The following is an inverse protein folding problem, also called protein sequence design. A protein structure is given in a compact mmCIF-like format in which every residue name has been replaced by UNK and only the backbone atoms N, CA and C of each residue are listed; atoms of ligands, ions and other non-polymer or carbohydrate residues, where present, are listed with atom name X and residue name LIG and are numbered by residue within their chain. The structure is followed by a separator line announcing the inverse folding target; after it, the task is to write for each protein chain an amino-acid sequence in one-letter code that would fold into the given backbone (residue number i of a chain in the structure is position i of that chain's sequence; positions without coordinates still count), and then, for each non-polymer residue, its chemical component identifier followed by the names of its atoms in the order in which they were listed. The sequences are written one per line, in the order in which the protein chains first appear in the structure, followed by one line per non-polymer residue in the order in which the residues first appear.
data_IF_449617001972
#
_entry.id   IF_449617001972
#
_cell.length_a   1.000
_cell.length_b   1.000
_cell.length_c   1.000
_cell.angle_alpha   90.00
_cell.angle_beta   90.00
_cell.angle_gamma   90.00
#
_symmetry.space_group_name_H-M   'P 1'
#
loop_
_entity.id
_entity.type
_entity.pdbx_description
1 polymer ?
#
# COMPACT_ATOMS: atom_id res chain seq x y z
N UNK A 1 6.61 9.80 15.81
CA UNK A 1 5.57 10.05 14.76
C UNK A 1 3.99 9.72 16.12
N UNK A 2 3.38 11.02 15.78
CA UNK A 2 2.17 11.41 16.20
C UNK A 2 0.73 11.86 15.45
N UNK A 3 0.83 11.31 14.57
CA UNK A 3 -0.21 11.49 13.64
C UNK A 3 -1.63 10.24 13.66
N UNK A 4 -2.45 10.83 13.45
CA UNK A 4 -3.59 9.64 14.03
C UNK A 4 -3.22 8.54 12.65
N UNK A 5 -3.10 7.21 13.67
CA UNK A 5 -2.95 5.90 12.87
C UNK A 5 -4.51 4.85 13.10
N UNK A 6 -4.63 4.47 12.06
CA UNK A 6 -5.63 3.38 11.61
C UNK A 6 -5.07 2.01 12.51
N UNK A 7 -6.43 1.78 12.55
CA UNK A 7 -5.51 0.11 13.19
C UNK A 7 -4.96 -0.58 12.19
N UNK A 8 -5.57 -0.31 10.70
CA UNK A 8 -5.30 -1.13 10.05
C UNK A 8 -3.93 -0.93 9.41
N UNK A 9 -3.32 -0.06 9.53
CA UNK A 9 -2.05 0.44 8.85
C UNK A 9 -0.85 -0.12 9.75
N UNK A 10 -1.29 -0.39 11.05
CA UNK A 10 0.22 -1.35 11.40
C UNK A 10 0.30 -2.51 10.81
N UNK A 11 -1.03 -3.51 10.42
CA UNK A 11 -1.17 -4.70 9.48
C UNK A 11 -0.77 -4.22 8.52
N UNK A 12 -0.55 -3.41 7.23
CA UNK A 12 -0.54 -3.02 5.90
C UNK A 12 0.63 -2.13 6.05
N UNK A 13 0.59 -0.65 6.14
CA UNK A 13 1.43 0.26 5.78
C UNK A 13 3.00 -0.34 6.86
N UNK A 14 2.93 -0.23 7.78
CA UNK A 14 3.61 -0.49 8.39
C UNK A 14 4.78 -1.65 8.04
N UNK A 15 3.91 -2.86 7.82
CA UNK A 15 4.75 -4.06 7.27
C UNK A 15 5.40 -3.65 6.10
N UNK A 16 5.01 -3.18 5.10
CA UNK A 16 5.64 -3.51 4.00
C UNK A 16 6.49 -1.71 4.49
N UNK A 17 6.95 -0.59 4.77
CA UNK A 17 8.08 -0.69 5.23
C UNK A 17 8.94 -0.86 5.99
N UNK A 18 8.45 -1.25 7.01
CA UNK A 18 9.26 -2.61 7.89
C UNK A 18 9.79 -3.25 6.92
N UNK A 19 9.31 -4.23 6.31
CA UNK A 19 9.85 -5.00 5.17
C UNK A 19 10.69 -4.69 4.47
N UNK A 20 10.66 -3.18 3.73
CA UNK A 20 11.70 -2.64 2.69
C UNK A 20 12.96 -2.72 3.56
N UNK A 21 12.83 -2.05 4.54
CA UNK A 21 14.34 -1.45 5.65
C UNK A 21 15.26 -2.97 5.89
N UNK A 22 14.50 -4.39 5.79
CA UNK A 22 15.37 -5.21 6.20
C UNK A 22 15.19 -5.86 4.57
N UNK A 23 14.87 -5.58 3.61
CA UNK A 23 14.68 -5.91 1.96
C UNK A 23 14.72 -5.38 1.00
N UNK A 24 15.95 -4.81 0.78
CA UNK A 24 15.57 -2.95 -0.10
C UNK A 24 15.38 -3.45 -1.27
N UNK A 25 15.85 -5.10 -1.88
CA UNK A 25 16.05 -4.76 -3.37
C UNK A 25 14.58 -6.00 -4.20
N UNK A 26 13.62 -6.40 -2.67
CA UNK A 26 12.60 -7.34 -3.27
C UNK A 26 12.14 -6.78 -4.30
N UNK A 27 10.79 -7.51 -5.44
CA UNK A 27 9.72 -7.65 -6.15
C UNK A 27 8.63 -7.49 -5.34
N UNK A 28 7.79 -7.13 -5.44
CA UNK A 28 6.45 -7.29 -5.06
C UNK A 28 5.12 -7.94 -6.02
N UNK A 29 4.56 -9.27 -5.72
CA UNK A 29 3.21 -8.97 -6.53
C UNK A 29 2.53 -8.50 -5.57
N UNK A 30 1.61 -7.76 -6.23
CA UNK A 30 0.12 -6.96 -5.64
C UNK A 30 -1.15 -7.28 -6.51
N UNK A 31 -1.37 -7.95 -5.73
CA UNK A 31 -3.32 -8.69 -6.28
C UNK A 31 -4.13 -7.61 -5.38
N UNK A 32 -5.11 -7.27 -5.90
CA UNK A 32 -5.75 -6.28 -5.58
C UNK A 32 -7.33 -6.97 -5.74
N UNK A 33 -8.59 -6.99 -4.54
CA UNK A 33 -10.02 -7.92 -4.64
C UNK A 33 -10.83 -8.17 -5.99
N UNK A 34 -10.33 -7.09 -7.20
CA UNK A 34 -10.96 -7.40 -8.43
C UNK A 34 -10.03 -8.00 -9.42
N UNK A 35 -9.33 -8.76 -8.76
CA UNK A 35 -7.76 -9.22 -9.55
C UNK A 35 -7.05 -8.80 -10.59
N UNK A 36 -7.11 -7.27 -10.22
CA UNK A 36 -5.70 -6.30 -10.70
C UNK A 36 -4.82 -6.56 -10.22
N UNK A 37 -3.39 -6.61 -10.99
CA UNK A 37 -2.44 -7.23 -10.27
C UNK A 37 -1.23 -6.58 -10.79
N UNK A 38 0.15 -6.35 -10.18
CA UNK A 38 1.12 -5.76 -10.64
C UNK A 38 2.25 -6.07 -9.77
N UNK A 39 2.98 -6.06 -10.67
CA UNK A 39 4.63 -6.26 -10.05
C UNK A 39 5.40 -5.09 -10.13
N UNK A 40 6.23 -4.66 -8.61
CA UNK A 40 6.50 -3.19 -8.50
C UNK A 40 7.43 -3.44 -7.42
N UNK A 41 8.52 -1.96 -6.80
CA UNK A 41 8.97 -2.19 -5.94
C UNK A 41 8.83 -1.07 -5.24
N UNK A 42 9.05 -1.18 -3.98
CA UNK A 42 9.17 0.38 -2.84
C UNK A 42 9.69 1.15 -3.32
N UNK A 43 8.97 2.67 -3.55
CA UNK A 43 9.73 3.67 -4.17
C UNK A 43 9.53 4.44 -2.61
N UNK A 44 8.40 4.52 -1.27
CA UNK A 44 8.83 5.44 -0.73
C UNK A 44 7.54 5.30 0.71
N UNK A 45 7.55 5.87 1.24
CA UNK A 45 6.16 5.79 2.36
C UNK A 45 6.15 7.46 3.41
N UNK A 46 5.03 7.72 3.48
CA UNK A 46 4.69 9.08 3.72
C UNK A 46 3.52 8.97 4.27
N UNK A 47 3.34 10.77 5.18
CA UNK A 47 1.73 10.90 5.62
C UNK A 47 1.36 11.50 4.59
N UNK A 48 -0.01 11.43 4.42
CA UNK A 48 -0.72 12.13 3.99
C UNK A 48 -1.84 12.22 4.31
N UNK A 49 -2.95 13.09 3.72
CA UNK A 49 -4.58 13.73 4.28
C UNK A 49 -5.85 13.69 2.98
N UNK A 50 -6.79 13.87 3.39
CA UNK A 50 -7.65 14.06 1.94
C UNK A 50 -8.09 15.84 1.98
N UNK A 51 -7.03 16.31 2.50
CA UNK A 51 -7.37 18.04 2.22
C UNK A 51 -7.37 18.29 1.13
N UNK A 52 -9.02 19.24 0.71
CA UNK A 52 -8.33 19.54 -0.86
C UNK A 52 -9.34 18.34 -2.00
N UNK A 53 -9.39 17.22 -1.43
CA UNK A 53 -10.28 16.33 -2.49
C UNK A 53 -11.91 16.75 -1.41
N UNK A 54 -12.42 17.15 -2.40
CA UNK A 54 -14.04 17.22 -2.97
C UNK A 54 -14.30 18.38 -1.77
N UNK A 55 -13.36 19.13 -1.93
CA UNK A 55 -13.47 20.68 -0.88
C UNK A 55 -13.41 20.02 0.54
N UNK A 56 -12.88 19.37 1.33
CA UNK A 56 -12.86 18.64 2.81
C UNK A 56 -10.94 19.81 2.89
N UNK A 57 -11.87 20.07 4.54
CA UNK A 57 -10.50 20.85 4.64
C UNK A 57 -10.28 20.41 6.51
N UNK A 58 -9.65 20.76 7.04
CA UNK A 58 -8.89 20.13 8.10
C UNK A 58 -9.63 20.19 9.05
N UNK A 59 -10.73 21.02 9.36
CA UNK A 59 -12.19 20.92 10.33
C UNK A 59 -13.29 20.47 9.96
N UNK A 60 -13.14 19.70 8.45
CA UNK A 60 -14.38 19.03 8.24
C UNK A 60 -14.90 17.87 8.92
N UNK A 61 -15.59 17.17 9.53
CA UNK A 61 -15.62 15.85 10.07
C UNK A 61 -15.33 14.52 9.05
N UNK A 62 -14.85 14.39 7.74
CA UNK A 62 -14.54 13.90 6.80
C UNK A 62 -13.19 13.76 6.81
N UNK A 63 -12.49 14.97 7.82
CA UNK A 63 -11.03 15.15 7.52
C UNK A 63 -10.11 13.58 8.05
N UNK A 64 -9.52 13.38 7.33
CA UNK A 64 -8.64 12.10 7.80
C UNK A 64 -6.97 12.00 7.14
N UNK A 65 -6.33 11.81 8.17
CA UNK A 65 -4.79 11.63 8.17
C UNK A 65 -4.28 10.09 8.05
N UNK A 66 -3.35 9.83 6.79
CA UNK A 66 -3.32 8.47 6.75
C UNK A 66 -2.28 8.05 6.40
N UNK A 67 -1.38 6.62 6.14
CA UNK A 67 -0.20 6.45 5.64
C UNK A 67 -0.45 5.72 4.39
N UNK A 68 0.28 6.52 3.34
CA UNK A 68 0.65 5.89 2.08
C UNK A 68 1.83 5.32 1.55
N UNK A 69 2.05 4.23 1.19
CA UNK A 69 3.11 3.21 0.59
C UNK A 69 3.17 3.39 -0.93
N UNK A 70 4.08 4.36 -1.71
CA UNK A 70 4.12 4.66 -3.19
C UNK A 70 5.28 3.34 -3.49
N UNK A 71 4.34 2.36 -4.77
CA UNK A 71 5.06 1.52 -5.39
C UNK A 71 4.85 1.48 -6.35
N UNK A 72 6.47 1.70 -7.14
CA UNK A 72 7.00 1.43 -8.76
C UNK A 72 6.39 0.85 -9.25
N UNK A 73 5.81 0.68 -10.07
CA UNK A 73 5.10 -0.75 -11.03
C UNK A 73 6.26 -0.65 -11.97
N UNK A 74 6.59 -2.05 -12.15
CA UNK A 74 7.24 -2.31 -12.90
C UNK A 74 6.61 -3.17 -13.89
N UNK A 75 5.78 -3.93 -13.45
CA UNK A 75 5.17 -4.54 -14.64
C UNK A 75 3.33 -4.91 -14.33
N UNK A 76 2.71 -4.89 -15.38
CA UNK A 76 1.52 -4.70 -15.22
C UNK A 76 1.09 -6.25 -15.57
N UNK A 77 0.62 -6.92 -14.46
CA UNK A 77 0.56 -8.54 -15.02
C UNK A 77 -1.22 -8.74 -15.26
N UNK A 78 -1.98 -8.20 -14.47
CA UNK A 78 -3.63 -8.01 -14.75
C UNK A 78 -4.16 -6.64 -14.83
N UNK A 79 -4.11 -6.01 -15.88
CA UNK A 79 -4.83 -4.78 -16.36
C UNK A 79 -6.31 -4.52 -15.59
N UNK A 80 -7.16 -3.67 -14.75
CA UNK A 80 -7.95 -3.34 -13.87
C UNK A 80 -8.34 -2.17 -14.21
N UNK A 81 -9.45 -1.54 -13.09
CA UNK A 81 -10.01 -0.28 -13.25
C UNK A 81 -9.48 0.75 -12.80
N UNK A 82 -8.27 0.88 -12.07
CA UNK A 82 -7.21 1.75 -11.70
C UNK A 82 -6.60 2.27 -12.93
N UNK A 83 -6.41 1.61 -14.00
CA UNK A 83 -5.12 1.70 -14.99
C UNK A 83 -4.07 2.66 -14.90
N UNK A 84 -3.10 2.25 -13.45
CA UNK A 84 -1.97 2.94 -13.46
C UNK A 84 -0.86 2.74 -14.23
N UNK A 85 0.17 2.76 -14.43
CA UNK A 85 0.93 2.88 -15.29
C UNK A 85 2.38 3.19 -14.88
N UNK A 86 2.94 3.91 -14.24
CA UNK A 86 3.71 4.41 -13.40
C UNK A 86 3.92 4.09 -11.73
N UNK A 87 2.91 4.59 -10.89
CA UNK A 87 2.93 3.99 -9.13
C UNK A 87 1.47 3.91 -8.87
N UNK A 88 1.28 3.12 -7.62
CA UNK A 88 0.95 3.03 -7.15
C UNK A 88 0.37 3.29 -5.56
N UNK A 89 -0.51 3.75 -4.78
CA UNK A 89 -0.52 4.26 -3.71
C UNK A 89 -0.94 3.88 -3.20
N UNK A 90 -0.46 2.69 -1.72
CA UNK A 90 -1.57 1.85 -0.79
C UNK A 90 -1.62 2.64 0.49
N UNK A 91 -2.65 2.44 0.69
CA UNK A 91 -3.00 3.00 1.58
C UNK A 91 -4.62 2.65 2.28
N UNK A 92 -4.74 2.40 3.63
CA UNK A 92 -5.72 1.69 4.52
C UNK A 92 -7.27 1.83 3.38
N UNK A 93 -7.45 2.54 2.93
CA UNK A 93 -8.72 2.98 1.80
C UNK A 93 -8.61 1.77 0.72
N UNK A 94 -7.80 1.55 -0.19
CA UNK A 94 -7.28 1.14 -1.47
C UNK A 94 -5.97 -0.12 -0.75
N UNK A 95 -6.20 -1.25 -0.03
CA UNK A 95 -5.23 -2.10 0.32
C UNK A 95 -5.81 -3.33 -0.75
N UNK A 96 -3.94 -3.81 -1.16
CA UNK A 96 -4.60 -4.87 -1.75
C UNK A 96 -5.33 -5.80 -1.23
N UNK A 97 -5.57 -7.05 -1.68
CA UNK A 97 -6.36 -8.22 -1.02
C UNK A 97 -4.75 -9.44 -0.77
N UNK A 98 -4.08 -9.57 -1.78
CA UNK A 98 -2.62 -10.13 -0.99
C UNK A 98 -1.36 -9.45 -1.72
N UNK A 99 -0.12 -9.46 -1.16
CA UNK A 99 1.31 -8.80 -1.63
C UNK A 99 2.36 -9.70 -1.08
N UNK A 100 3.13 -10.28 -1.88
CA UNK A 100 3.88 -11.53 -2.02
C UNK A 100 5.59 -10.32 -2.09
N UNK A 101 6.42 -11.23 -1.70
CA UNK A 101 7.81 -10.92 -1.96
C UNK A 101 7.77 -12.20 -2.61
N UNK A 102 8.30 -12.36 -4.49
CA UNK A 102 8.35 -12.91 -4.84
C UNK A 102 9.72 -13.09 -5.16
N UNK A 103 10.36 -12.53 -5.03
CA UNK A 103 12.42 -12.66 -4.83
C UNK A 103 12.37 -13.65 -3.76
N UNK A 104 11.94 -13.59 -2.75
CA UNK A 104 12.43 -14.94 -1.85
C UNK A 104 11.31 -15.61 -1.19
N UNK A 105 9.97 -15.19 -2.25
CA UNK A 105 8.77 -16.54 -1.72
C UNK A 105 7.78 -16.37 -0.32
N UNK A 106 7.80 -14.71 0.36
CA UNK A 106 7.29 -14.90 1.49
C UNK A 106 6.00 -13.62 1.02
N UNK A 107 4.93 -13.79 2.05
CA UNK A 107 3.77 -13.89 1.99
C UNK A 107 3.84 -12.25 2.98
N UNK A 108 3.73 -11.18 2.25
CA UNK A 108 3.68 -10.38 3.74
C UNK A 108 1.99 -9.87 3.23
N UNK A 109 1.83 -9.82 2.61
CA UNK A 109 0.00 -9.69 2.60
C UNK A 109 -0.88 -10.51 2.24
N UNK A 110 -2.18 -11.27 3.14
CA UNK A 110 -2.59 -11.08 4.67
C UNK A 110 -0.96 -11.79 5.46
N UNK A 111 -0.73 -11.69 6.46
CA UNK A 111 0.06 -11.73 7.59
C UNK A 111 -0.21 -13.33 7.70
N UNK A 112 0.76 -14.53 7.75
CA UNK A 112 0.18 -16.09 7.52
C UNK A 112 0.01 -16.23 8.76
N UNK A 113 -1.21 -16.58 9.03
CA UNK A 113 -1.77 -16.90 10.40
C UNK A 113 -1.36 -17.85 10.89
N UNK A 114 -0.44 -17.48 11.67
CA UNK A 114 0.57 -18.47 12.47
C UNK A 114 -0.69 -19.32 13.40
N UNK A 115 -0.61 -20.47 12.88
CA UNK A 115 -1.30 -21.90 13.81
C UNK A 115 -0.51 -22.47 14.67
#
# INVERSE_FOLDING_TARGET
MTGITHPEERDQVDVLEGYYWDHPDVYYRIVFADGEEYIGIFFAAFESDNAGELGIEMDDPRYDEFFVVAIEIVSIVHDGPRRLNQYLSLDYRDFPEKIIDITNGVVLYPPSKRL
#
